data_IF_728081764429
#
_entry.id   IF_728081764429
#
_cell.length_a   1.000
_cell.length_b   1.000
_cell.length_c   1.000
_cell.angle_alpha   90.00
_cell.angle_beta   90.00
_cell.angle_gamma   90.00
#
_symmetry.space_group_name_H-M   'P 1'
#
loop_
_entity.id
_entity.type
_entity.pdbx_description
1 polymer ?
#
# COMPACT_ATOMS: atom_id res chain seq x y z
N UNK A 1 8.98 -12.19 -1.73
CA UNK A 1 9.48 -11.63 -0.90
C UNK A 1 10.52 -10.95 -1.11
N UNK A 2 11.18 -9.70 -0.20
CA UNK A 2 12.23 -8.77 -0.44
C UNK A 2 13.31 -9.65 -0.17
N UNK A 3 14.75 -8.79 -0.60
CA UNK A 3 15.84 -9.51 -0.12
C UNK A 3 16.09 -9.11 1.16
N UNK A 4 17.61 -9.77 1.38
CA UNK A 4 17.98 -9.73 3.10
C UNK A 4 18.69 -8.25 2.95
N UNK A 5 18.97 -7.37 2.21
CA UNK A 5 19.13 -6.44 2.38
C UNK A 5 17.91 -5.62 2.11
N UNK A 6 16.52 -5.70 1.68
CA UNK A 6 15.58 -4.90 1.71
C UNK A 6 15.29 -4.55 0.69
N UNK A 7 16.27 -5.12 -0.90
CA UNK A 7 15.44 -4.79 -2.41
C UNK A 7 15.10 -5.65 -2.55
N UNK A 8 13.70 -4.75 -3.37
CA UNK A 8 12.60 -5.55 -3.91
C UNK A 8 12.87 -6.46 -5.13
N UNK A 9 11.92 -7.64 -5.16
CA UNK A 9 12.18 -8.34 -6.02
C UNK A 9 11.43 -8.18 -7.56
N UNK A 10 11.08 -8.49 -8.76
CA UNK A 10 10.30 -7.51 -9.47
C UNK A 10 9.07 -8.31 -9.17
N UNK A 11 8.27 -9.38 -8.48
CA UNK A 11 7.25 -9.49 -8.13
C UNK A 11 6.81 -8.90 -6.90
N UNK A 12 7.94 -8.81 -5.95
CA UNK A 12 7.29 -7.56 -4.46
C UNK A 12 7.11 -6.50 -5.35
N UNK A 13 7.43 -5.31 -6.16
CA UNK A 13 7.17 -4.40 -7.11
C UNK A 13 5.86 -4.52 -7.66
N UNK A 14 5.37 -5.62 -8.12
CA UNK A 14 4.03 -6.05 -9.37
C UNK A 14 3.29 -5.98 -7.65
N UNK A 15 3.16 -6.72 -6.34
CA UNK A 15 2.82 -6.88 -5.38
C UNK A 15 2.05 -5.28 -4.78
N UNK A 16 3.29 -4.83 -4.35
CA UNK A 16 3.01 -3.73 -3.85
C UNK A 16 2.77 -2.54 -4.87
N UNK A 17 2.81 -2.69 -5.87
CA UNK A 17 2.19 -1.39 -6.95
C UNK A 17 0.85 -1.84 -6.87
N UNK A 18 0.11 -3.22 -6.97
CA UNK A 18 -1.11 -3.36 -6.43
C UNK A 18 -1.44 -2.77 -5.66
N UNK A 19 -0.66 -3.05 -4.23
CA UNK A 19 -1.51 -2.95 -3.19
C UNK A 19 -1.23 -1.48 -2.84
N UNK A 20 -0.48 -0.66 -3.17
CA UNK A 20 -0.69 0.86 -3.06
C UNK A 20 -1.78 1.53 -4.00
N UNK A 21 -1.89 0.75 -5.08
CA UNK A 21 -3.00 1.35 -5.87
C UNK A 21 -4.38 0.87 -5.02
N UNK A 22 -4.46 -0.09 -4.18
CA UNK A 22 -5.68 -0.22 -3.43
C UNK A 22 -5.89 0.60 -1.87
N UNK A 23 -4.58 1.06 -1.71
CA UNK A 23 -4.47 1.61 -0.40
C UNK A 23 -4.70 3.34 -0.70
N UNK A 24 -4.43 3.94 -2.01
CA UNK A 24 -4.66 5.08 -2.07
C UNK A 24 -5.90 5.36 -3.05
N UNK A 25 -7.00 5.82 -2.74
CA UNK A 25 -7.86 6.11 -3.65
C UNK A 25 -8.11 6.68 -5.00
N UNK A 26 -7.90 6.34 -5.91
CA UNK A 26 -7.76 6.35 -7.47
C UNK A 26 -9.65 6.83 -7.69
N UNK A 27 -9.75 7.62 -7.92
CA UNK A 27 -11.52 7.72 -9.03
C UNK A 27 -10.98 7.35 -10.18
N UNK A 28 -9.99 6.58 -10.94
CA UNK A 28 -10.09 5.80 -12.01
C UNK A 28 -9.19 4.83 -11.68
N UNK A 29 -10.10 3.81 -12.56
CA UNK A 29 -9.70 2.24 -12.22
C UNK A 29 -8.63 1.53 -12.46
N UNK A 30 -7.58 2.36 -13.36
CA UNK A 30 -6.12 1.84 -14.01
C UNK A 30 -4.99 1.72 -12.88
N UNK A 31 -4.36 0.95 -12.98
CA UNK A 31 -2.76 1.76 -12.40
C UNK A 31 -2.05 2.72 -13.53
N UNK A 32 -2.44 3.98 -13.01
CA UNK A 32 -1.43 4.73 -13.86
C UNK A 32 0.14 4.80 -13.01
N UNK A 33 0.99 5.45 -14.15
CA UNK A 33 2.20 5.56 -14.41
C UNK A 33 2.76 6.09 -12.84
N UNK A 34 1.67 6.80 -12.40
CA UNK A 34 1.58 7.77 -11.09
C UNK A 34 1.82 6.87 -10.17
N UNK A 35 1.42 5.25 -10.10
CA UNK A 35 1.27 4.42 -9.29
C UNK A 35 3.10 3.77 -9.32
N UNK A 36 3.55 3.68 -10.38
CA UNK A 36 5.38 2.81 -10.39
C UNK A 36 5.99 4.12 -9.83
N UNK A 37 5.70 5.45 -9.87
CA UNK A 37 6.47 6.25 -9.81
C UNK A 37 5.95 6.41 -7.84
N UNK A 38 4.89 6.31 -7.12
CA UNK A 38 5.13 6.15 -5.88
C UNK A 38 5.84 4.77 -5.11
N UNK A 39 5.85 3.98 -6.26
CA UNK A 39 5.90 2.61 -4.88
C UNK A 39 7.97 3.07 -4.76
N UNK A 40 8.53 3.50 -5.87
CA UNK A 40 10.19 3.87 -5.55
C UNK A 40 10.58 4.85 -5.00
N UNK A 41 9.76 6.17 -4.98
CA UNK A 41 9.42 7.18 -3.56
C UNK A 41 9.12 7.30 -2.26
N UNK A 42 8.40 5.70 -2.13
CA UNK A 42 7.85 5.29 -0.85
C UNK A 42 8.90 5.02 -0.49
N UNK A 43 9.51 3.46 -0.85
CA UNK A 43 10.53 2.75 -1.07
C UNK A 43 11.78 3.76 -0.43
N UNK A 44 12.54 4.01 -1.46
CA UNK A 44 13.29 5.54 -1.10
C UNK A 44 13.11 6.73 0.17
N UNK A 45 11.72 6.34 0.91
CA UNK A 45 11.53 7.38 1.66
C UNK A 45 11.50 6.38 3.30
N UNK A 46 11.02 5.56 2.61
CA UNK A 46 11.03 3.97 4.06
C UNK A 46 12.50 3.94 4.54
N UNK A 47 13.48 3.98 3.17
CA UNK A 47 14.68 3.49 3.89
C UNK A 47 15.76 4.61 4.38
N UNK A 48 15.18 5.75 5.01
CA UNK A 48 15.67 6.98 4.95
C UNK A 48 15.57 6.44 7.15
N UNK A 49 14.40 5.77 7.40
CA UNK A 49 13.76 6.40 8.56
C UNK A 49 13.77 4.74 9.25
N UNK A 50 14.87 4.36 10.32
CA UNK A 50 14.70 2.15 10.70
C UNK A 50 13.15 1.88 11.01
N UNK A 51 11.96 2.75 11.39
CA UNK A 51 11.04 2.62 11.91
C UNK A 51 10.01 2.17 10.55
N UNK A 52 10.33 3.27 9.56
CA UNK A 52 9.51 3.35 8.18
C UNK A 52 9.54 2.13 7.36
N UNK A 53 11.63 1.98 7.38
CA UNK A 53 11.91 0.73 6.52
C UNK A 53 11.55 -0.28 7.06
N UNK A 54 11.47 -0.43 8.86
CA UNK A 54 11.22 -1.98 9.23
C UNK A 54 9.17 -2.03 9.41
N UNK A 55 8.55 -0.87 8.87
CA UNK A 55 7.04 -1.18 8.99
C UNK A 55 6.94 -1.38 6.79
N UNK A 56 7.94 -0.61 5.93
CA UNK A 56 7.63 -1.52 5.00
C UNK A 56 7.78 -2.90 4.77
N UNK A 57 8.70 -3.33 4.85
CA UNK A 57 9.47 -4.58 5.47
C UNK A 57 8.00 -5.93 5.85
N UNK A 58 7.55 -5.36 6.51
CA UNK A 58 6.32 -6.16 7.50
C UNK A 58 5.34 -6.22 6.48
N UNK A 59 4.94 -5.42 6.05
CA UNK A 59 3.60 -5.59 5.15
C UNK A 59 4.08 -5.97 3.91
N UNK A 60 5.63 -5.63 3.45
CA UNK A 60 5.59 -6.52 2.06
C UNK A 60 5.75 -8.24 2.36
N UNK A 61 6.13 -8.58 3.81
CA UNK A 61 6.53 -9.83 4.22
C UNK A 61 4.81 -10.30 4.11
N UNK A 62 3.98 -9.63 4.59
CA UNK A 62 2.51 -9.94 4.77
C UNK A 62 1.65 -10.02 3.65
N UNK A 63 1.91 -9.19 2.89
CA UNK A 63 1.58 -9.43 1.81
C UNK A 63 1.91 -10.72 0.40
N UNK A 64 3.25 -11.25 0.63
CA UNK A 64 3.76 -12.25 0.20
C UNK A 64 3.29 -13.83 1.54
N UNK A 65 2.77 -13.19 2.34
CA UNK A 65 2.78 -14.62 3.15
C UNK A 65 1.19 -15.03 3.53
N UNK A 66 0.16 -13.89 2.45
CA UNK A 66 -1.21 -13.94 2.41
C UNK A 66 -1.52 -15.47 1.54
N UNK A 67 -2.42 -16.38 2.71
CA UNK A 67 -2.40 -17.87 2.46
C UNK A 67 -3.80 -17.41 1.26
N UNK A 68 -4.57 -16.71 0.81
CA UNK A 68 -5.18 -16.44 -0.33
C UNK A 68 -4.49 -16.14 -1.34
N UNK A 69 -3.50 -15.15 -1.43
CA UNK A 69 -2.52 -14.85 -2.28
C UNK A 69 -1.77 -15.99 -2.90
N UNK A 70 -1.27 -16.45 -1.86
CA UNK A 70 -0.28 -18.28 -2.20
C UNK A 70 -1.23 -19.04 -3.32
N UNK A 71 -2.95 -18.90 -2.82
CA UNK A 71 -3.65 -19.97 -3.73
C UNK A 71 -3.88 -19.72 -5.39
N UNK A 72 -3.65 -18.28 -4.99
CA UNK A 72 -4.07 -17.82 -7.05
C UNK A 72 -2.82 -16.98 -7.64
N UNK A 73 -1.91 -17.85 -6.88
CA UNK A 73 -0.25 -17.09 -7.59
C UNK A 73 0.34 -15.94 -7.10
N UNK A 74 -0.74 -15.15 -6.01
CA UNK A 74 0.30 -13.80 -5.84
C UNK A 74 -0.90 -13.17 -5.54
N UNK A 75 -0.47 -11.52 -4.73
CA UNK A 75 -1.39 -10.87 -4.46
C UNK A 75 -2.14 -9.92 -5.75
N UNK A 76 -1.14 -9.92 -6.88
CA UNK A 76 -1.67 -9.51 -8.01
C UNK A 76 -2.58 -9.93 -8.77
N UNK A 77 -2.55 -11.36 -8.49
CA UNK A 77 -3.67 -12.24 -9.40
C UNK A 77 -4.75 -12.67 -8.68
N UNK A 78 -5.02 -11.53 -7.38
CA UNK A 78 -6.28 -11.67 -6.74
C UNK A 78 -7.17 -10.62 -7.27
N UNK A 79 -8.73 -10.85 -7.09
CA UNK A 79 -9.70 -9.49 -7.33
C UNK A 79 -9.61 -8.29 -6.29
N UNK A 80 -10.30 -7.89 -6.79
CA UNK A 80 -10.06 -6.27 -6.09
C UNK A 80 -10.76 -6.43 -4.73
N UNK A 81 -12.00 -7.16 -4.54
CA UNK A 81 -12.73 -7.50 -3.39
C UNK A 81 -11.46 -8.43 -2.79
N UNK A 82 -11.09 -9.41 -3.47
CA UNK A 82 -9.93 -9.94 -2.47
C UNK A 82 -8.39 -9.28 -2.27
N UNK A 83 -8.14 -8.41 -2.84
CA UNK A 83 -7.07 -7.61 -2.93
C UNK A 83 -7.24 -6.90 -1.37
N UNK A 84 -8.63 -6.23 -1.77
CA UNK A 84 -9.14 -5.45 -0.33
C UNK A 84 -9.28 -5.83 0.61
N UNK A 85 -9.87 -7.12 1.39
CA UNK A 85 -10.14 -8.13 1.83
C UNK A 85 -8.63 -8.36 2.45
N UNK A 86 -7.71 -8.83 2.02
CA UNK A 86 -6.45 -8.91 2.52
C UNK A 86 -5.59 -7.79 2.88
N UNK A 87 -5.59 -6.61 2.32
CA UNK A 87 -5.37 -5.67 3.02
C UNK A 87 -6.12 -5.56 4.18
N UNK A 88 -6.87 -5.52 4.41
CA UNK A 88 -7.48 -5.01 5.29
C UNK A 88 -7.49 -6.20 6.68
N UNK A 89 -7.16 -7.22 6.21
CA UNK A 89 -6.64 -8.54 7.48
C UNK A 89 -5.27 -7.73 7.62
N UNK A 90 -4.51 -7.65 6.89
CA UNK A 90 -3.24 -6.84 7.24
C UNK A 90 -3.09 -5.65 8.31
N UNK A 91 -4.25 -4.74 7.54
CA UNK A 91 -4.12 -3.68 8.53
C UNK A 91 -4.87 -3.99 9.93
N UNK A 92 -5.81 -4.94 10.25
CA UNK A 92 -5.90 -6.01 11.45
C UNK A 92 -5.02 -6.31 12.14
N UNK A 93 -4.11 -6.77 11.68
CA UNK A 93 -2.94 -7.82 12.16
C UNK A 93 -1.23 -6.61 12.65
N UNK A 94 -1.53 -5.33 11.68
CA UNK A 94 -0.38 -5.07 11.79
C UNK A 94 -0.80 -3.32 11.51
N UNK A 95 -1.49 -3.21 12.82
CA UNK A 95 -2.48 -1.65 12.33
C UNK A 95 -1.22 -0.72 12.61
N UNK A 96 -0.10 -0.66 13.53
CA UNK A 96 1.15 0.32 13.53
C UNK A 96 1.88 0.57 12.18
N UNK A 97 2.39 -0.59 11.47
CA UNK A 97 2.87 -0.76 10.12
C UNK A 97 2.65 -0.32 9.27
N UNK A 98 1.10 -1.37 9.07
CA UNK A 98 0.04 -0.56 8.16
C UNK A 98 -0.09 1.28 7.83
N UNK A 99 0.09 1.40 8.87
CA UNK A 99 -0.39 3.21 8.79
C UNK A 99 0.76 3.60 8.65
N UNK A 100 1.86 3.63 9.18
CA UNK A 100 3.22 3.85 8.85
C UNK A 100 3.43 3.99 7.24
N UNK A 101 3.17 2.56 6.88
CA UNK A 101 3.48 2.40 5.14
C UNK A 101 2.19 3.45 4.04
N UNK A 102 0.80 3.39 4.74
CA UNK A 102 -0.33 4.14 4.37
C UNK A 102 -0.26 5.70 4.47
N UNK A 103 0.63 6.44 5.59
CA UNK A 103 0.95 7.74 5.43
C UNK A 103 1.97 8.28 4.42
N UNK A 104 2.93 7.05 4.55
CA UNK A 104 3.97 7.51 3.36
C UNK A 104 3.92 7.40 2.02
N UNK A 105 2.95 6.34 1.70
CA UNK A 105 2.26 6.33 0.39
C UNK A 105 1.61 7.23 -0.31
N UNK A 106 0.50 7.86 0.73
CA UNK A 106 -0.44 8.77 0.62
C UNK A 106 0.27 10.81 0.82
N UNK A 107 1.30 10.53 1.48
CA UNK A 107 2.54 12.06 1.23
C UNK A 107 3.20 11.86 -0.34
N UNK A 108 3.75 10.94 -0.50
CA UNK A 108 4.45 10.89 -2.04
C UNK A 108 3.36 10.71 -3.03
N UNK A 109 2.25 10.24 -2.97
CA UNK A 109 1.14 10.48 -3.92
C UNK A 109 0.29 12.00 -3.86
N UNK A 110 -0.08 12.53 -3.05
CA UNK A 110 -0.51 13.79 -2.60
C UNK A 110 0.69 14.94 -2.86
N UNK A 111 2.11 14.88 -3.19
CA UNK A 111 3.11 15.82 -3.06
C UNK A 111 3.33 15.87 -4.42
N UNK A 112 2.59 14.94 -5.66
CA UNK A 112 2.42 15.15 -7.13
C UNK A 112 1.21 16.45 -7.47
N UNK A 113 1.77 17.36 -7.91
CA UNK A 113 0.91 18.22 -8.33
C UNK A 113 0.15 17.77 -9.72
N UNK A 114 0.46 16.21 -10.28
CA UNK A 114 -0.59 16.01 -10.86
C UNK A 114 -1.59 15.20 -10.40
N UNK A 115 -1.78 15.06 -9.00
CA UNK A 115 -2.51 13.91 -8.46
C UNK A 115 -3.67 15.36 -7.91
N UNK A 116 -5.25 14.72 -7.64
CA UNK A 116 -6.20 15.29 -7.00
C UNK A 116 -5.57 15.97 -5.83
N UNK A 117 -6.17 16.93 -5.29
CA UNK A 117 -5.76 17.51 -3.53
C UNK A 117 -6.44 16.45 -2.47
N UNK A 118 -5.55 16.79 -1.57
CA UNK A 118 -5.42 15.97 -0.58
C UNK A 118 -6.72 15.85 0.24
N UNK A 119 -8.21 14.53 0.50
CA UNK A 119 -9.06 14.94 1.03
C UNK A 119 -8.71 15.42 2.36
N UNK A 120 -9.81 15.90 3.18
CA UNK A 120 -9.64 16.83 4.30
C UNK A 120 -9.94 16.16 5.39
N UNK A 121 -10.34 14.52 5.30
CA UNK A 121 -10.98 13.90 6.29
C UNK A 121 -9.61 12.50 6.49
N UNK A 122 -8.55 12.48 6.11
CA UNK A 122 -8.02 11.65 5.40
C UNK A 122 -6.78 11.28 6.28
N UNK A 123 -6.47 11.92 7.41
CA UNK A 123 -5.37 11.75 8.45
C UNK A 123 -5.80 11.76 10.02
N UNK A 124 -6.92 11.49 9.87
CA UNK A 124 -7.50 10.72 11.45
C UNK A 124 -6.58 9.70 12.29
N UNK A 125 -6.77 9.61 13.44
CA UNK A 125 -5.71 8.45 14.28
C UNK A 125 -6.74 7.35 14.07
N UNK A 126 -8.37 7.29 14.22
CA UNK A 126 -9.29 6.25 13.98
C UNK A 126 -9.22 5.86 12.17
N UNK A 127 -8.09 5.91 11.43
CA UNK A 127 -8.93 6.19 10.42
C UNK A 127 -8.67 4.53 9.75
N UNK A 128 -9.49 3.94 9.31
CA UNK A 128 -9.18 2.91 8.66
C UNK A 128 -8.90 2.75 7.18
N UNK A 129 -8.35 2.00 6.78
CA UNK A 129 -8.42 1.80 4.91
C UNK A 129 -9.13 1.15 4.35
N UNK A 130 -10.24 2.28 3.28
CA UNK A 130 -10.96 1.87 2.56
C UNK A 130 -12.40 2.25 3.75
N UNK A 131 -12.54 3.28 4.18
CA UNK A 131 -13.83 3.74 4.92
C UNK A 131 -14.17 4.85 3.59
N UNK A 132 -14.79 4.61 2.12
CA UNK A 132 -16.14 5.64 1.96
C UNK A 132 -17.09 5.42 2.95
N UNK A 133 -17.19 6.17 3.82
CA UNK A 133 -18.54 7.01 3.91
C UNK A 133 -18.60 8.15 4.25
N UNK A 134 -18.68 9.10 3.69
CA UNK A 134 -19.96 9.56 3.52
C UNK A 134 -21.28 9.65 2.48
N UNK A 135 -21.91 8.59 2.60
CA UNK A 135 -23.18 9.31 1.91
C UNK A 135 -24.04 10.10 2.55
N UNK A 136 -24.05 11.40 1.90
CA UNK A 136 -25.35 12.50 2.48
C UNK A 136 -26.94 12.27 1.56
#
# INVERSE_FOLDING_TARGET
>A
MPNQDGSLTGSDTITLTHAFNRMIPFDDVEPSSASIGTLEKVHKRAQKNSTSNSAFIRIAEALSLDMMAHAVGGFAAMTEDEQISSLRNIESTLPAEFNVVLNLARDVYYENDETPDRPVNFAGEDEIFGKLALEE
#
